data_IF_792251014678
#
_entry.id   IF_792251014678
#
_cell.length_a   1.000
_cell.length_b   1.000
_cell.length_c   1.000
_cell.angle_alpha   90.00
_cell.angle_beta   90.00
_cell.angle_gamma   90.00
#
_symmetry.space_group_name_H-M   'P 1'
#
loop_
_entity.id
_entity.type
_entity.pdbx_description
1 polymer ?
#
# COMPACT_ATOMS: atom_id res chain seq x y z
N UNK A 1 17.28 7.58 12.35
CA UNK A 1 16.39 6.45 13.10
C UNK A 1 16.04 5.65 12.66
N UNK A 2 16.63 4.50 12.13
CA UNK A 2 15.71 3.02 11.74
C UNK A 2 14.17 2.94 12.83
N UNK A 3 13.20 3.41 11.86
CA UNK A 3 11.90 2.59 12.73
C UNK A 3 12.02 1.30 12.80
N UNK A 4 12.42 0.54 13.94
CA UNK A 4 12.09 -0.43 14.19
C UNK A 4 10.97 -1.16 13.86
N UNK A 5 11.07 -1.79 12.73
CA UNK A 5 9.39 -2.27 12.24
C UNK A 5 8.87 -3.11 12.98
N UNK A 6 7.69 -2.80 14.23
CA UNK A 6 7.50 -4.44 15.02
C UNK A 6 6.49 -5.54 13.86
N UNK A 7 7.22 -6.48 13.90
CA UNK A 7 6.09 -7.55 13.46
C UNK A 7 4.71 -7.24 13.50
N UNK A 8 3.82 -7.56 12.38
CA UNK A 8 2.36 -7.33 12.22
C UNK A 8 2.09 -8.15 13.66
N UNK A 9 2.53 -9.42 13.67
CA UNK A 9 2.29 -10.34 14.94
C UNK A 9 2.23 -10.41 16.33
N UNK A 10 3.35 -9.25 16.54
CA UNK A 10 3.61 -8.96 17.90
C UNK A 10 2.72 -7.29 17.72
N UNK A 11 1.70 -6.64 16.96
CA UNK A 11 0.96 -5.62 17.34
C UNK A 11 0.16 -6.01 18.43
N UNK A 12 -0.39 -5.48 19.25
CA UNK A 12 -1.55 -4.99 20.32
C UNK A 12 -2.95 -5.18 19.48
N UNK A 13 -3.19 -6.28 20.04
CA UNK A 13 -4.99 -6.76 19.71
C UNK A 13 -6.05 -5.22 19.53
N UNK A 14 -5.69 -4.53 20.31
CA UNK A 14 -6.55 -3.61 20.48
C UNK A 14 -6.56 -2.68 19.33
N UNK A 15 -5.63 -2.68 18.59
CA UNK A 15 -5.69 -2.34 17.41
C UNK A 15 -6.62 -2.79 15.87
N UNK A 16 -7.06 -3.95 16.57
CA UNK A 16 -8.09 -4.61 15.84
C UNK A 16 -9.41 -5.07 16.08
N UNK A 17 -9.79 -4.49 17.27
CA UNK A 17 -11.30 -4.34 18.01
C UNK A 17 -12.32 -3.64 17.22
N UNK A 18 -13.52 -4.38 17.15
CA UNK A 18 -14.38 -3.59 16.57
C UNK A 18 -16.02 -3.87 17.63
N UNK A 19 -16.92 -3.41 17.23
CA UNK A 19 -18.28 -3.40 18.02
C UNK A 19 -19.30 -4.09 17.89
N UNK A 20 -19.05 -4.79 16.57
CA UNK A 20 -20.20 -5.89 16.07
C UNK A 20 -20.92 -6.65 16.86
N UNK A 21 -20.79 -6.54 18.25
CA UNK A 21 -21.20 -7.83 18.82
C UNK A 21 -22.37 -7.14 19.85
N UNK A 22 -23.03 -7.57 20.15
CA UNK A 22 -24.34 -7.20 21.08
C UNK A 22 -23.76 -8.61 22.71
N UNK A 23 -24.19 -7.94 23.92
CA UNK A 23 -24.61 -8.45 25.42
C UNK A 23 -26.01 -8.73 25.38
N UNK A 24 -26.19 -10.03 25.86
CA UNK A 24 -27.15 -10.46 25.87
C UNK A 24 -27.44 -11.47 27.38
N UNK A 25 -28.37 -11.72 28.33
CA UNK A 25 -28.29 -12.19 29.59
C UNK A 25 -28.56 -13.95 28.73
N UNK A 26 -28.11 -14.96 29.95
CA UNK A 26 -28.00 -16.58 29.30
C UNK A 26 -29.00 -16.64 29.33
N UNK A 27 -30.55 -15.88 29.94
CA UNK A 27 -32.08 -16.96 30.29
C UNK A 27 -32.90 -15.70 28.91
N UNK A 28 -32.51 -15.06 27.92
CA UNK A 28 -32.91 -14.79 26.90
C UNK A 28 -33.20 -15.69 25.69
N UNK A 29 -34.37 -15.53 24.97
CA UNK A 29 -34.55 -17.08 24.09
C UNK A 29 -33.84 -16.31 22.76
N UNK A 30 -33.82 -17.71 21.83
CA UNK A 30 -33.32 -17.06 20.73
C UNK A 30 -33.94 -16.35 20.24
N UNK A 31 -34.70 -16.44 19.78
CA UNK A 31 -35.79 -15.93 18.90
C UNK A 31 -35.32 -13.76 19.27
N UNK A 32 -35.18 -13.82 20.01
CA UNK A 32 -35.28 -12.42 20.18
C UNK A 32 -33.66 -11.77 20.28
N UNK A 33 -32.99 -12.75 20.52
CA UNK A 33 -31.56 -12.77 20.36
C UNK A 33 -31.35 -12.64 19.05
N UNK A 34 -31.85 -13.61 18.11
CA UNK A 34 -31.86 -13.27 16.66
C UNK A 34 -32.01 -11.88 15.94
N UNK A 35 -33.01 -11.65 16.27
CA UNK A 35 -33.63 -10.10 16.27
C UNK A 35 -33.11 -8.89 16.78
N UNK A 36 -32.19 -9.08 17.70
CA UNK A 36 -30.96 -7.89 18.25
C UNK A 36 -29.74 -7.89 17.54
N UNK A 37 -29.70 -9.54 16.94
CA UNK A 37 -28.38 -9.49 16.41
C UNK A 37 -28.58 -8.56 14.88
N UNK A 38 -29.58 -8.97 14.44
CA UNK A 38 -29.88 -8.63 13.20
C UNK A 38 -30.58 -7.18 12.97
N UNK A 39 -30.81 -6.59 13.92
CA UNK A 39 -31.06 -4.99 14.17
C UNK A 39 -30.06 -4.60 14.14
N UNK A 40 -28.76 -4.70 14.83
CA UNK A 40 -27.31 -4.12 15.27
C UNK A 40 -26.32 -4.32 14.45
N UNK A 41 -26.56 -5.35 13.47
CA UNK A 41 -25.55 -6.05 12.49
C UNK A 41 -24.37 -6.35 13.20
N UNK A 42 -25.04 -7.50 14.78
CA UNK A 42 -24.06 -8.05 15.52
C UNK A 42 -23.40 -9.62 14.61
N UNK A 43 -22.36 -9.63 14.35
CA UNK A 43 -21.65 -11.27 14.10
C UNK A 43 -21.52 -12.17 15.55
N UNK A 44 -21.79 -11.66 16.45
CA UNK A 44 -21.51 -12.90 18.04
C UNK A 44 -22.77 -12.16 19.34
N UNK A 45 -22.91 -12.89 19.60
CA UNK A 45 -23.78 -12.50 21.04
C UNK A 45 -22.82 -13.51 22.14
N UNK A 46 -22.25 -12.03 22.92
CA UNK A 46 -21.37 -12.67 23.99
C UNK A 46 -22.45 -12.67 25.36
N UNK A 47 -22.74 -13.80 25.94
CA UNK A 47 -23.38 -14.35 27.07
C UNK A 47 -23.40 -14.00 28.34
N UNK A 48 -24.06 -13.26 28.85
CA UNK A 48 -23.67 -12.76 30.18
C UNK A 48 -24.67 -13.96 31.67
N UNK A 49 -24.18 -13.48 32.28
CA UNK A 49 -24.53 -14.24 33.76
C UNK A 49 -23.99 -13.52 35.04
N UNK A 50 -25.08 -12.66 35.63
CA UNK A 50 -24.39 -11.61 36.76
C UNK A 50 -23.80 -10.65 36.43
N UNK A 51 -23.78 -10.22 35.36
CA UNK A 51 -22.72 -9.18 34.40
C UNK A 51 -21.36 -9.73 34.02
N UNK A 52 -21.22 -10.91 34.15
CA UNK A 52 -20.07 -11.72 33.46
C UNK A 52 -20.08 -12.59 32.42
N UNK A 53 -19.34 -12.58 31.42
CA UNK A 53 -19.34 -13.41 30.05
C UNK A 53 -18.92 -14.30 30.30
N UNK A 54 -19.81 -15.21 30.38
CA UNK A 54 -20.10 -16.67 30.58
C UNK A 54 -19.75 -18.09 29.27
N UNK A 55 -20.26 -17.37 27.91
CA UNK A 55 -20.41 -17.84 26.58
C UNK A 55 -20.90 -17.03 25.54
N UNK A 56 -20.42 -17.38 24.61
CA UNK A 56 -20.51 -17.00 23.44
C UNK A 56 -21.90 -17.77 22.25
N UNK A 57 -22.72 -17.13 21.16
CA UNK A 57 -23.23 -17.30 20.55
C UNK A 57 -23.08 -16.66 19.05
N UNK A 58 -23.27 -17.69 18.39
CA UNK A 58 -22.82 -17.23 16.44
C UNK A 58 -23.86 -17.91 15.90
N UNK A 59 -24.13 -16.89 14.58
CA UNK A 59 -25.14 -17.69 13.88
C UNK A 59 -24.66 -19.04 13.32
N UNK A 60 -23.68 -19.24 13.51
CA UNK A 60 -23.37 -20.95 13.33
C UNK A 60 -24.01 -21.99 14.60
N UNK A 61 -24.08 -21.17 15.53
CA UNK A 61 -24.74 -22.10 16.62
C UNK A 61 -25.91 -22.08 16.62
N UNK A 62 -27.09 -20.93 16.11
CA UNK A 62 -27.91 -21.13 16.11
C UNK A 62 -28.65 -21.90 14.71
N UNK A 63 -27.78 -22.36 13.37
CA UNK A 63 -27.90 -23.01 12.46
C UNK A 63 -27.98 -24.40 13.39
N UNK A 64 -26.52 -24.73 13.82
CA UNK A 64 -26.56 -26.07 14.12
C UNK A 64 -27.18 -26.52 15.24
N UNK A 65 -27.62 -25.99 16.28
CA UNK A 65 -28.40 -26.37 17.24
C UNK A 65 -29.46 -25.92 17.83
N UNK A 66 -30.31 -25.33 16.50
CA UNK A 66 -31.63 -24.81 16.80
C UNK A 66 -32.47 -25.31 15.51
N UNK A 67 -31.91 -24.32 14.42
CA UNK A 67 -32.82 -24.51 12.78
C UNK A 67 -32.04 -26.37 12.32
N UNK A 68 -31.05 -26.33 12.33
CA UNK A 68 -31.32 -28.15 12.02
C UNK A 68 -31.91 -28.99 12.46
N UNK A 69 -31.97 -28.50 13.81
CA UNK A 69 -32.81 -29.82 14.95
C UNK A 69 -34.39 -29.42 15.21
N UNK A 70 -35.15 -28.67 14.37
CA UNK A 70 -36.23 -27.91 14.00
C UNK A 70 -36.83 -27.60 15.37
N UNK A 71 -36.07 -27.22 16.55
CA UNK A 71 -36.24 -26.39 17.79
C UNK A 71 -36.79 -25.14 17.75
N UNK A 72 -38.39 -24.88 18.17
CA UNK A 72 -38.71 -23.47 18.26
C UNK A 72 -37.57 -22.93 19.38
N UNK A 73 -37.40 -21.71 18.91
CA UNK A 73 -36.75 -20.62 18.82
C UNK A 73 -36.97 -19.63 20.47
N UNK A 74 -38.49 -19.26 20.30
CA UNK A 74 -39.18 -19.01 21.28
C UNK A 74 -39.05 -19.93 22.59
N UNK A 75 -38.52 -21.18 22.71
CA UNK A 75 -38.69 -21.94 23.95
C UNK A 75 -37.41 -22.12 24.09
N UNK A 76 -36.30 -21.61 23.72
CA UNK A 76 -35.21 -22.22 23.17
C UNK A 76 -34.21 -20.78 24.30
N UNK A 77 -33.44 -20.71 25.13
CA UNK A 77 -32.44 -19.98 26.41
C UNK A 77 -31.18 -19.86 25.45
N UNK A 78 -30.52 -18.74 25.64
CA UNK A 78 -29.21 -18.73 25.16
C UNK A 78 -27.87 -19.79 25.72
N UNK A 79 -28.03 -19.93 27.03
CA UNK A 79 -27.52 -20.97 28.35
C UNK A 79 -27.80 -22.11 27.21
N UNK A 80 -28.46 -22.75 26.42
CA UNK A 80 -28.65 -24.07 26.18
C UNK A 80 -27.77 -24.09 24.47
N UNK A 81 -27.16 -23.42 24.14
CA UNK A 81 -27.25 -22.95 22.62
C UNK A 81 -25.72 -22.99 22.88
N UNK A 82 -25.00 -21.41 24.23
CA UNK A 82 -23.62 -20.91 24.04
C UNK A 82 -22.35 -21.98 23.55
N UNK A 83 -21.29 -21.34 23.64
CA UNK A 83 -20.10 -22.53 23.46
C UNK A 83 -19.74 -21.43 24.94
N UNK A 84 -19.53 -22.71 26.10
CA UNK A 84 -19.20 -22.40 27.20
C UNK A 84 -17.90 -23.14 27.87
N UNK A 85 -16.99 -22.82 28.31
CA UNK A 85 -16.69 -21.36 28.85
C UNK A 85 -16.39 -20.34 27.84
N UNK A 86 -16.59 -18.93 28.04
CA UNK A 86 -16.32 -17.87 26.84
C UNK A 86 -14.79 -18.48 27.01
N UNK A 87 -13.85 -18.24 25.56
CA UNK A 87 -12.57 -18.56 25.67
C UNK A 87 -12.74 -16.48 24.87
N UNK A 88 -11.56 -16.59 25.61
CA UNK A 88 -11.20 -14.47 25.58
C UNK A 88 -9.88 -13.92 26.08
N UNK A 89 -9.31 -12.97 24.88
CA UNK A 89 -8.21 -12.73 25.28
C UNK A 89 -8.09 -11.49 26.02
N UNK A 90 -6.84 -11.03 26.96
CA UNK A 90 -6.64 -9.81 27.37
C UNK A 90 -6.92 -8.76 26.42
N UNK A 91 -6.91 -7.58 26.96
CA UNK A 91 -6.54 -6.27 25.84
C UNK A 91 -5.17 -6.27 25.89
N UNK A 92 -4.35 -6.65 26.63
CA UNK A 92 -2.79 -6.94 26.36
C UNK A 92 -2.16 -7.69 25.45
N UNK A 93 -3.05 -8.77 25.20
CA UNK A 93 -2.63 -9.22 24.28
C UNK A 93 -2.22 -9.01 22.95
N UNK A 94 -1.68 -9.95 21.92
CA UNK A 94 -1.22 -9.43 20.99
C UNK A 94 -1.55 -10.22 19.38
N UNK A 95 -1.82 -10.01 18.43
CA UNK A 95 -2.44 -10.39 17.16
C UNK A 95 -1.90 -12.47 17.12
N UNK A 96 -0.63 -12.89 17.21
CA UNK A 96 -0.07 -13.71 17.17
C UNK A 96 -0.89 -14.49 18.69
N UNK A 97 -1.12 -14.30 19.24
CA UNK A 97 -1.92 -15.13 20.89
C UNK A 97 -2.94 -15.12 20.42
N UNK A 98 -3.61 -14.17 19.84
CA UNK A 98 -5.42 -13.97 19.36
C UNK A 98 -5.45 -15.02 18.11
N UNK A 99 -4.73 -15.18 17.11
CA UNK A 99 -4.36 -16.49 15.78
C UNK A 99 -4.18 -17.27 16.66
N UNK A 100 -3.14 -17.81 17.63
CA UNK A 100 -2.70 -18.96 17.97
C UNK A 100 -4.34 -19.56 18.74
N UNK A 101 -4.82 -18.61 20.09
CA UNK A 101 -6.13 -18.84 20.45
C UNK A 101 -7.75 -19.45 19.69
N UNK A 102 -7.75 -18.91 18.38
CA UNK A 102 -8.68 -19.39 17.32
C UNK A 102 -8.28 -20.46 16.74
N UNK A 103 -6.77 -20.68 16.69
CA UNK A 103 -6.44 -22.36 15.68
C UNK A 103 -6.73 -23.69 16.77
N UNK A 104 -6.24 -23.22 17.98
CA UNK A 104 -5.96 -24.44 19.04
C UNK A 104 -7.38 -24.46 19.32
N UNK A 105 -8.72 -23.71 19.38
CA UNK A 105 -10.28 -23.83 19.63
C UNK A 105 -10.98 -23.99 18.47
N UNK A 106 -10.65 -23.79 17.42
CA UNK A 106 -11.17 -23.78 15.63
C UNK A 106 -12.60 -22.85 15.77
N UNK A 107 -12.39 -21.88 16.55
CA UNK A 107 -13.18 -20.58 16.74
C UNK A 107 -12.99 -19.16 15.75
N UNK A 108 -13.73 -18.66 15.06
CA UNK A 108 -13.26 -17.15 14.07
C UNK A 108 -13.13 -15.94 14.95
N UNK A 109 -13.90 -15.80 16.33
CA UNK A 109 -14.41 -14.89 16.93
C UNK A 109 -13.89 -15.20 18.60
N UNK A 110 -12.39 -14.10 18.70
CA UNK A 110 -12.23 -14.11 19.60
C UNK A 110 -12.91 -12.43 20.56
N UNK A 111 -13.59 -12.55 21.91
CA UNK A 111 -14.00 -11.18 22.85
C UNK A 111 -12.80 -11.05 23.31
N UNK A 112 -12.46 -9.85 23.45
CA UNK A 112 -11.27 -9.11 24.11
C UNK A 112 -11.94 -8.53 25.24
N UNK A 113 -11.43 -9.26 26.47
CA UNK A 113 -11.58 -8.60 27.90
C UNK A 113 -11.24 -8.37 28.73
N UNK A 114 -10.68 -7.47 29.97
CA UNK A 114 -9.92 -7.34 31.26
C UNK A 114 -11.34 -8.30 32.30
N UNK A 115 -11.23 -9.07 32.38
CA UNK A 115 -12.08 -10.23 33.18
C UNK A 115 -13.53 -9.88 33.44
N UNK A 116 -13.86 -8.64 33.25
CA UNK A 116 -15.15 -7.69 33.88
C UNK A 116 -15.91 -6.75 31.71
N UNK A 117 -14.64 -6.09 31.90
CA UNK A 117 -14.99 -5.13 30.83
C UNK A 117 -14.72 -5.99 29.47
N UNK A 118 -15.86 -5.93 28.77
CA UNK A 118 -15.60 -6.31 27.05
C UNK A 118 -15.13 -4.97 26.40
N UNK A 119 -13.81 -5.32 25.87
CA UNK A 119 -13.27 -3.54 25.00
C UNK A 119 -13.89 -3.69 23.70
N UNK A 120 -14.57 -5.36 22.69
CA UNK A 120 -14.79 -5.51 21.81
C UNK A 120 -14.07 -7.08 21.04
N UNK A 121 -14.78 -7.34 20.13
CA UNK A 121 -14.55 -8.33 19.50
C UNK A 121 -13.32 -8.59 18.37
N UNK A 122 -12.31 -9.26 18.17
CA UNK A 122 -11.36 -9.66 16.74
C UNK A 122 -11.96 -10.95 16.53
N UNK A 123 -11.74 -10.46 14.97
CA UNK A 123 -12.38 -11.81 13.82
C UNK A 123 -10.84 -12.44 13.35
N UNK A 124 -11.05 -13.54 12.71
CA UNK A 124 -10.10 -14.21 11.82
C UNK A 124 -9.92 -13.17 10.47
N UNK A 125 -10.92 -13.07 10.14
CA UNK A 125 -10.56 -12.17 8.42
C UNK A 125 -10.15 -11.35 9.02
N UNK A 126 -10.56 -10.18 10.11
CA UNK A 126 -9.79 -8.70 10.24
C UNK A 126 -8.79 -8.59 10.39
N UNK A 127 -8.20 -10.05 11.22
CA UNK A 127 -6.24 -10.28 11.70
C UNK A 127 -5.95 -10.57 10.33
N UNK A 128 -6.30 -11.46 9.94
CA UNK A 128 -6.18 -11.82 8.34
C UNK A 128 -6.11 -10.87 7.13
N UNK A 129 -6.73 -9.81 7.30
CA UNK A 129 -6.43 -8.38 6.29
C UNK A 129 -5.60 -7.73 6.55
N UNK A 130 -5.55 -7.78 8.15
CA UNK A 130 -4.00 -7.18 9.02
C UNK A 130 -2.95 -7.41 8.20
N UNK A 131 -3.11 -8.41 8.19
CA UNK A 131 -1.62 -9.43 7.96
C UNK A 131 -1.20 -9.31 7.10
N UNK A 132 -1.92 -9.01 6.33
CA UNK A 132 -1.85 -8.97 4.64
C UNK A 132 -1.32 -7.82 3.67
N UNK A 133 -2.60 -6.79 4.36
CA UNK A 133 -1.69 -5.17 4.09
C UNK A 133 -0.56 -4.93 4.86
N UNK A 134 0.00 -5.30 5.80
CA UNK A 134 1.18 -5.18 6.59
C UNK A 134 2.57 -5.73 5.62
N UNK A 135 2.53 -7.30 5.22
CA UNK A 135 3.09 -7.90 4.41
C UNK A 135 3.12 -7.12 2.93
N UNK A 136 2.38 -7.01 2.50
CA UNK A 136 2.14 -6.42 1.31
C UNK A 136 2.68 -4.88 1.27
N UNK A 137 2.31 -4.45 2.17
CA UNK A 137 2.88 -2.23 2.28
C UNK A 137 4.62 -2.79 2.15
N UNK A 138 5.28 -3.97 3.77
CA UNK A 138 6.80 -3.83 3.55
C UNK A 138 7.61 -4.30 2.47
N UNK A 139 6.43 -5.23 2.01
CA UNK A 139 7.05 -5.69 0.15
C UNK A 139 7.11 -4.52 -1.06
N UNK A 140 5.98 -4.09 -0.90
CA UNK A 140 6.52 -2.61 -2.12
C UNK A 140 7.41 -1.88 -1.29
N UNK A 141 7.43 -1.59 -0.07
CA UNK A 141 8.62 -0.31 0.68
C UNK A 141 9.73 -0.41 0.42
N UNK A 142 10.14 -2.11 0.33
CA UNK A 142 11.07 -2.74 -0.09
C UNK A 142 11.82 -2.85 -1.77
N UNK A 143 11.19 -3.27 -2.24
CA UNK A 143 10.94 -3.49 -3.65
C UNK A 143 11.25 -1.52 -3.96
N UNK A 144 10.36 -0.65 -3.94
CA UNK A 144 10.90 0.44 -4.32
C UNK A 144 12.29 1.35 -3.44
N UNK A 145 12.75 0.55 -2.07
CA UNK A 145 14.07 1.12 -1.89
C UNK A 145 14.81 0.50 -2.76
N UNK A 146 14.97 -0.96 -2.98
CA UNK A 146 15.66 -1.71 -4.17
C UNK A 146 15.88 -1.20 -5.42
N UNK A 147 14.97 -0.54 -6.03
CA UNK A 147 14.60 0.02 -7.12
C UNK A 147 15.07 1.36 -7.19
N UNK A 148 14.71 2.22 -6.50
CA UNK A 148 15.48 4.02 -5.99
C UNK A 148 17.13 3.63 -5.60
N UNK A 149 17.73 2.70 -5.15
CA UNK A 149 19.07 2.84 -4.54
C UNK A 149 19.80 1.84 -5.61
N UNK A 150 19.14 1.03 -6.21
CA UNK A 150 19.84 0.67 -7.45
C UNK A 150 19.67 1.37 -8.58
N UNK A 151 19.40 2.11 -8.67
CA UNK A 151 18.64 3.23 -10.10
C UNK A 151 19.73 4.15 -9.94
N UNK A 152 19.66 4.98 -8.70
CA UNK A 152 20.01 6.16 -8.48
C UNK A 152 21.51 6.73 -9.06
N UNK A 153 22.78 5.79 -9.09
CA UNK A 153 23.98 5.72 -9.62
C UNK A 153 23.98 5.85 -11.35
N UNK A 154 22.81 4.98 -11.82
CA UNK A 154 22.52 5.21 -13.37
C UNK A 154 22.29 6.46 -13.82
N UNK A 155 21.34 7.10 -12.68
CA UNK A 155 20.41 8.30 -13.11
C UNK A 155 21.23 9.67 -12.49
N UNK A 156 22.36 9.87 -12.19
CA UNK A 156 23.14 10.33 -11.68
C UNK A 156 24.68 10.51 -12.67
N UNK A 157 24.95 9.14 -13.12
CA UNK A 157 25.90 9.52 -14.33
C UNK A 157 25.31 9.91 -15.53
N UNK A 158 24.03 9.54 -15.52
CA UNK A 158 23.03 9.72 -16.95
C UNK A 158 22.76 11.50 -16.85
N UNK A 159 22.59 12.07 -15.71
CA UNK A 159 23.11 13.58 -15.60
C UNK A 159 24.09 13.95 -16.37
N UNK A 160 24.97 13.62 -15.50
CA UNK A 160 26.27 13.68 -15.67
C UNK A 160 26.33 14.07 -17.77
N UNK A 161 26.09 13.15 -18.29
CA UNK A 161 26.11 12.77 -19.66
C UNK A 161 25.55 13.83 -20.46
N UNK A 162 24.39 13.64 -20.51
CA UNK A 162 23.24 14.77 -20.53
C UNK A 162 24.24 16.03 -20.17
N UNK A 163 24.92 16.73 -19.70
CA UNK A 163 25.28 18.34 -19.43
C UNK A 163 26.78 18.11 -19.98
N UNK A 164 27.28 17.08 -20.08
CA UNK A 164 28.28 16.99 -21.33
C UNK A 164 28.05 17.69 -22.36
N UNK A 165 26.99 16.37 -22.81
CA UNK A 165 26.36 16.51 -24.41
C UNK A 165 25.75 18.36 -25.01
N UNK A 166 25.32 18.49 -23.99
CA UNK A 166 24.92 19.96 -23.75
C UNK A 166 26.04 20.84 -23.98
N UNK A 167 27.27 20.93 -23.74
CA UNK A 167 28.57 21.41 -23.45
C UNK A 167 28.98 21.06 -24.80
N UNK A 168 29.34 19.75 -25.43
CA UNK A 168 29.37 19.70 -27.11
C UNK A 168 28.77 20.74 -27.96
N UNK A 169 27.69 20.79 -27.58
CA UNK A 169 26.57 21.23 -28.57
C UNK A 169 26.56 23.00 -28.47
N UNK A 170 27.33 23.76 -27.99
CA UNK A 170 28.17 25.06 -27.67
C UNK A 170 28.46 25.67 -28.41
N UNK A 171 29.66 24.75 -29.43
CA UNK A 171 30.17 24.88 -30.41
C UNK A 171 30.11 25.11 -31.99
N UNK A 172 28.58 24.03 -32.20
CA UNK A 172 27.73 24.38 -33.34
C UNK A 172 26.81 25.69 -32.84
N UNK A 173 26.58 25.58 -32.04
CA UNK A 173 25.27 27.17 -31.40
C UNK A 173 26.41 28.02 -31.63
N UNK A 174 27.37 28.50 -31.74
CA UNK A 174 28.02 29.57 -32.01
C UNK A 174 28.84 30.03 -33.25
N UNK A 175 29.12 28.32 -33.56
CA UNK A 175 29.10 29.07 -34.93
C UNK A 175 27.96 28.78 -35.67
N UNK A 176 26.86 28.51 -35.53
CA UNK A 176 25.62 29.20 -36.44
C UNK A 176 25.12 30.79 -35.95
N UNK A 177 25.23 31.28 -35.20
CA UNK A 177 25.37 32.55 -34.31
C UNK A 177 26.08 33.61 -35.45
N UNK A 178 28.21 33.11 -35.41
CA UNK A 178 28.58 33.85 -36.66
C UNK A 178 28.02 34.10 -37.84
N UNK A 179 27.76 32.54 -38.37
CA UNK A 179 27.06 32.82 -39.91
C UNK A 179 25.98 33.45 -39.82
N UNK A 180 25.01 34.33 -38.90
CA UNK A 180 23.97 34.49 -38.85
C UNK A 180 22.66 33.98 -39.28
N UNK A 181 22.63 32.39 -39.35
CA UNK A 181 21.94 31.06 -39.00
C UNK A 181 21.02 31.28 -37.86
N UNK A 182 20.08 32.85 -38.05
CA UNK A 182 19.30 32.40 -36.30
C UNK A 182 18.09 31.69 -35.94
N UNK A 183 17.95 31.01 -36.94
CA UNK A 183 16.73 29.52 -36.83
C UNK A 183 17.57 28.68 -36.15
N UNK A 184 18.78 28.44 -37.17
CA UNK A 184 19.76 27.08 -36.40
C UNK A 184 19.82 27.72 -35.45
N UNK A 185 20.70 28.71 -35.18
CA UNK A 185 21.07 29.18 -34.11
C UNK A 185 20.50 28.77 -32.65
N UNK A 186 18.81 29.19 -32.50
CA UNK A 186 17.76 29.34 -31.91
C UNK A 186 17.32 27.75 -31.32
N UNK A 187 17.41 27.04 -32.29
CA UNK A 187 16.91 25.27 -32.06
C UNK A 187 17.79 24.88 -31.43
N UNK A 188 18.97 24.76 -31.82
CA UNK A 188 20.77 24.50 -31.07
C UNK A 188 20.54 24.73 -29.61
N UNK A 189 20.34 26.26 -29.21
CA UNK A 189 20.37 26.87 -27.91
C UNK A 189 19.39 26.35 -27.19
N UNK A 190 18.34 26.21 -27.67
CA UNK A 190 16.88 26.02 -26.80
C UNK A 190 16.82 24.04 -26.68
N UNK A 191 17.73 23.07 -27.87
CA UNK A 191 18.22 21.85 -27.25
C UNK A 191 19.30 21.50 -26.48
N UNK A 192 20.52 22.51 -26.04
CA UNK A 192 21.19 23.06 -25.17
C UNK A 192 20.54 23.18 -24.38
N UNK A 193 19.77 24.03 -24.05
CA UNK A 193 19.08 24.69 -22.45
C UNK A 193 18.48 23.43 -21.79
N UNK A 194 17.71 22.61 -22.68
CA UNK A 194 16.96 21.60 -22.78
C UNK A 194 17.51 20.54 -21.90
N UNK A 195 19.16 19.87 -22.82
CA UNK A 195 20.20 19.18 -22.31
C UNK A 195 20.74 18.98 -21.05
N UNK A 196 21.09 20.87 -20.91
CA UNK A 196 21.20 21.20 -18.94
C UNK A 196 20.24 21.16 -18.15
N UNK A 197 18.96 21.02 -18.43
CA UNK A 197 18.24 21.40 -17.08
C UNK A 197 17.59 19.75 -16.72
N UNK A 198 17.43 19.42 -18.16
CA UNK A 198 17.44 17.60 -17.74
C UNK A 198 18.35 16.97 -17.42
N UNK A 199 19.70 17.35 -17.54
CA UNK A 199 20.91 16.84 -16.95
C UNK A 199 21.24 17.46 -15.16
N UNK A 200 20.63 18.61 -15.54
CA UNK A 200 20.61 19.15 -13.58
C UNK A 200 19.95 18.53 -13.07
N UNK A 201 18.90 17.85 -13.11
CA UNK A 201 17.12 17.39 -12.68
C UNK A 201 17.69 16.18 -12.37
N UNK A 202 18.48 15.41 -13.18
CA UNK A 202 18.85 13.90 -12.95
C UNK A 202 20.29 14.02 -12.05
N UNK A 203 20.83 14.69 -12.09
CA UNK A 203 22.09 14.99 -10.99
C UNK A 203 21.68 14.99 -9.86
N UNK A 204 20.92 15.84 -9.55
CA UNK A 204 20.73 16.07 -8.57
C UNK A 204 19.65 15.37 -8.03
N UNK A 205 18.94 14.51 -8.43
CA UNK A 205 18.33 13.28 -7.92
C UNK A 205 19.01 12.19 -7.65
N UNK A 206 20.12 11.88 -8.44
CA UNK A 206 20.83 10.69 -8.75
C UNK A 206 21.79 11.13 -7.43
N UNK A 207 22.62 9.82 -7.61
CA UNK A 207 24.12 9.34 -6.70
C UNK A 207 24.92 9.29 -7.94
N UNK A 208 26.49 9.95 -8.02
CA UNK A 208 27.79 9.08 -8.50
C UNK A 208 28.72 8.53 -7.30
N UNK A 209 28.28 7.28 -8.58
CA UNK A 209 28.98 6.10 -7.70
C UNK A 209 29.19 5.21 -9.34
N UNK A 210 30.21 4.63 -8.59
CA UNK A 210 30.85 3.49 -9.74
C UNK A 210 29.42 2.43 -10.29
N UNK A 211 29.66 2.07 -11.57
CA UNK A 211 28.33 1.24 -12.04
C UNK A 211 29.45 0.00 -12.29
N UNK A 212 28.45 -0.55 -12.09
CA UNK A 212 28.37 -2.38 -12.20
C UNK A 212 28.44 -2.56 -13.73
N UNK A 213 28.61 -3.73 -14.33
CA UNK A 213 28.52 -3.86 -15.73
C UNK A 213 26.61 -3.95 -16.06
N UNK A 214 25.69 -4.35 -15.38
CA UNK A 214 24.28 -4.16 -16.01
C UNK A 214 23.97 -2.79 -15.35
N UNK A 215 24.28 -1.78 -14.24
CA UNK A 215 24.30 -0.67 -14.58
C UNK A 215 24.68 0.22 -16.18
N UNK A 216 25.63 0.02 -16.11
CA UNK A 216 26.84 0.58 -17.46
C UNK A 216 26.04 0.34 -18.37
N UNK A 217 25.32 -1.10 -18.66
CA UNK A 217 24.83 -1.35 -19.85
C UNK A 217 24.10 -0.14 -20.45
N UNK A 218 22.67 -0.23 -18.76
CA UNK A 218 21.35 0.91 -18.61
C UNK A 218 21.91 2.14 -19.00
N UNK A 219 22.45 2.77 -18.53
CA UNK A 219 23.26 3.75 -18.70
C UNK A 219 23.55 4.58 -20.27
N UNK A 220 24.33 3.26 -21.09
CA UNK A 220 24.39 3.19 -21.64
C UNK A 220 23.52 3.49 -22.97
N UNK A 221 21.98 2.46 -22.97
CA UNK A 221 21.20 2.71 -23.69
C UNK A 221 19.93 3.68 -23.20
N UNK A 222 19.98 4.20 -21.94
CA UNK A 222 19.33 5.18 -21.67
C UNK A 222 19.88 6.72 -22.32
N UNK A 223 21.07 6.91 -21.93
CA UNK A 223 22.18 7.76 -22.60
C UNK A 223 21.73 7.79 -24.30
N UNK A 224 21.74 6.80 -25.11
CA UNK A 224 20.88 7.09 -26.52
C UNK A 224 19.54 7.69 -26.84
N UNK A 225 18.90 7.14 -25.98
CA UNK A 225 17.45 7.22 -26.04
C UNK A 225 17.59 8.72 -25.70
N UNK A 226 17.86 9.13 -24.50
CA UNK A 226 17.68 10.94 -24.25
C UNK A 226 18.33 11.56 -25.00
N UNK A 227 19.75 11.34 -25.70
CA UNK A 227 20.41 12.10 -26.76
C UNK A 227 19.75 12.37 -27.73
N UNK A 228 18.92 11.14 -28.10
CA UNK A 228 18.51 11.29 -30.07
C UNK A 228 16.81 12.04 -29.53
N UNK A 229 16.46 11.84 -28.03
CA UNK A 229 15.19 12.88 -28.15
C UNK A 229 15.62 14.22 -27.89
N UNK A 230 16.38 14.55 -26.96
CA UNK A 230 16.92 16.00 -27.00
C UNK A 230 17.64 16.40 -28.43
N UNK A 231 18.42 15.51 -28.56
CA UNK A 231 19.00 15.75 -30.22
C UNK A 231 17.99 16.26 -30.98
N UNK A 232 16.83 15.94 -31.34
CA UNK A 232 15.89 16.05 -32.24
C UNK A 232 15.68 18.01 -32.22
N UNK A 233 15.62 18.30 -31.11
CA UNK A 233 15.12 19.74 -30.90
C UNK A 233 15.46 20.64 -31.71
N UNK A 234 16.51 20.71 -31.87
CA UNK A 234 17.04 21.94 -33.37
C UNK A 234 16.39 21.54 -34.52
N UNK A 235 16.14 20.12 -34.92
CA UNK A 235 15.32 19.45 -36.78
C UNK A 235 14.07 20.48 -36.29
N UNK A 236 13.50 20.08 -35.10
CA UNK A 236 11.95 20.72 -34.91
C UNK A 236 11.48 22.37 -35.41
N UNK A 237 13.04 22.63 -34.74
CA UNK A 237 12.87 24.35 -35.23
C UNK A 237 13.10 24.63 -36.62
N UNK A 238 13.69 23.98 -37.67
CA UNK A 238 14.19 24.47 -38.61
C UNK A 238 13.11 23.25 -39.97
N UNK A 239 11.90 24.17 -39.87
CA UNK A 239 11.26 23.29 -40.84
C UNK A 239 11.35 23.38 -42.52
N UNK A 240 12.10 22.52 -42.77
CA UNK A 240 12.58 22.94 -44.60
C UNK A 240 11.00 23.11 -45.38
N UNK A 241 9.59 22.88 -44.90
CA UNK A 241 8.87 23.29 -45.54
C UNK A 241 8.05 24.73 -45.45
N UNK A 242 9.16 25.66 -44.52
CA UNK A 242 8.23 26.66 -44.57
C UNK A 242 9.55 28.30 -44.99
N UNK A 243 10.46 27.45 -45.86
CA UNK A 243 11.43 28.07 -46.68
C UNK A 243 11.07 28.04 -48.19
N UNK A 244 9.51 27.55 -48.29
CA UNK A 244 9.33 27.05 -49.65
C UNK A 244 8.48 27.85 -50.09
N UNK A 245 7.11 28.45 -48.60
CA UNK A 245 6.24 29.47 -48.59
C UNK A 245 6.23 30.67 -48.16
N UNK A 246 7.48 31.33 -49.04
CA UNK A 246 7.93 33.05 -48.59
C UNK A 246 6.93 33.65 -49.88
N UNK A 247 5.96 34.61 -49.58
CA UNK A 247 5.27 34.96 -50.90
C UNK A 247 5.74 36.11 -51.20
N UNK A 248 6.68 36.68 -50.06
CA UNK A 248 7.21 38.09 -50.55
C UNK A 248 8.70 38.20 -50.99
N UNK A 249 9.40 36.66 -51.12
CA UNK A 249 10.49 36.83 -52.13
C UNK A 249 10.73 36.80 -54.08
N UNK A 250 9.41 37.71 -54.42
CA UNK A 250 9.46 38.08 -55.55
C UNK A 250 9.35 39.87 -56.12
#
# INVERSE_FOLDING_TARGET
KEKMVVDPLDRSILSYIHGQFIVLDEDVNVAMAVRDMHSRRAEIIIVTKDNRPVGVVTDSDILDKVVMKGEDSDQILLKSIMSSPVISLSAKGTVRQALELMRLNTIKHIPVTDNIKIFGIVTQEELANAIRTSVLERTFRSYRAVIRDHYKPVIGNLGFVMQFAGILLFAPAFLATILNETVSATGIFLGLTFMFAAGFALNAYGEKAPLNLRQASMLIVSSFILLSLFGSIPYMYVNPFWNEIDPLSL
#
